data_IF_445195437387
#
_entry.id   IF_445195437387
#
_cell.length_a   1.000
_cell.length_b   1.000
_cell.length_c   1.000
_cell.angle_alpha   90.00
_cell.angle_beta   90.00
_cell.angle_gamma   90.00
#
_symmetry.space_group_name_H-M   'P 1'
#
loop_
_entity.id
_entity.type
_entity.pdbx_description
1 polymer ?
#
# COMPACT_ATOMS: atom_id res chain seq x y z
N UNK A 1 -21.23 2.13 17.40
CA UNK A 1 -20.84 1.78 16.17
C UNK A 1 -19.36 1.41 16.38
N UNK A 2 -19.28 0.00 15.74
CA UNK A 2 -17.97 -0.27 15.66
C UNK A 2 -16.96 0.58 15.14
N UNK A 3 -15.68 0.37 15.64
CA UNK A 3 -14.42 1.28 14.69
C UNK A 3 -14.43 1.01 13.58
N UNK A 4 -14.61 -0.01 12.86
CA UNK A 4 -14.87 -0.70 11.46
C UNK A 4 -15.42 0.24 10.37
N UNK A 5 -16.50 1.18 10.93
CA UNK A 5 -17.32 2.16 10.07
C UNK A 5 -16.75 3.82 10.37
N UNK A 6 -15.68 3.90 10.87
CA UNK A 6 -15.17 5.29 11.31
C UNK A 6 -14.59 5.93 10.04
N UNK A 7 -14.89 6.61 9.14
CA UNK A 7 -14.24 7.58 8.66
C UNK A 7 -13.56 8.71 9.17
N UNK A 8 -11.84 8.56 8.73
CA UNK A 8 -11.06 10.25 8.64
C UNK A 8 -10.58 10.25 7.48
N UNK A 9 -10.80 11.67 7.18
CA UNK A 9 -10.15 12.97 6.01
C UNK A 9 -9.24 12.91 6.23
N UNK A 10 -8.04 12.88 5.43
CA UNK A 10 -6.35 12.50 5.23
C UNK A 10 -6.27 13.20 4.25
N UNK A 11 -5.69 14.50 4.02
CA UNK A 11 -5.03 15.41 2.94
C UNK A 11 -4.53 14.50 2.11
N UNK A 12 -4.66 14.75 0.82
CA UNK A 12 -3.29 13.77 -0.18
C UNK A 12 -2.52 14.13 -0.09
N UNK A 13 -1.70 15.38 0.34
CA UNK A 13 -0.57 15.51 0.68
C UNK A 13 0.66 14.41 1.69
N UNK A 14 -0.57 13.91 2.88
CA UNK A 14 -0.01 13.49 4.02
C UNK A 14 0.03 11.95 3.10
N UNK A 15 -1.40 11.32 2.41
CA UNK A 15 -1.50 9.95 1.59
C UNK A 15 0.20 9.81 0.62
N UNK A 16 0.59 11.03 0.30
CA UNK A 16 1.95 10.95 -0.94
C UNK A 16 2.69 11.05 0.41
N UNK A 17 3.07 11.31 1.20
CA UNK A 17 4.18 10.96 2.38
C UNK A 17 4.28 9.71 2.84
N UNK A 18 2.91 9.17 3.02
CA UNK A 18 2.95 8.11 3.55
C UNK A 18 3.62 6.91 2.31
N UNK A 19 3.09 7.05 0.83
CA UNK A 19 3.44 6.19 -0.08
C UNK A 19 4.88 6.50 -0.03
N UNK A 20 5.61 7.76 -0.09
CA UNK A 20 6.20 7.96 -0.40
C UNK A 20 7.95 7.16 0.89
N UNK A 21 7.36 7.10 2.11
CA UNK A 21 8.05 6.28 2.99
C UNK A 21 7.65 5.22 2.86
N UNK A 22 6.53 4.55 2.26
CA UNK A 22 6.63 2.96 2.41
C UNK A 22 7.76 2.56 0.83
N UNK A 23 7.35 3.11 -0.04
CA UNK A 23 8.02 2.91 -1.11
C UNK A 23 10.16 3.09 -0.56
N UNK A 24 10.24 3.62 0.12
CA UNK A 24 11.61 4.02 0.74
C UNK A 24 11.81 2.84 1.51
N UNK A 25 11.03 2.61 2.18
CA UNK A 25 11.24 1.35 3.55
C UNK A 25 11.43 0.09 2.28
N UNK A 26 10.55 -0.46 1.53
CA UNK A 26 10.07 -1.60 -0.02
C UNK A 26 11.54 -1.64 -0.25
N UNK A 27 11.99 -0.42 -1.07
CA UNK A 27 13.50 -0.43 -1.47
C UNK A 27 14.88 -0.55 -0.63
N UNK A 28 14.64 -0.06 0.56
CA UNK A 28 15.65 -0.46 1.84
C UNK A 28 16.07 -1.59 2.16
N UNK A 29 14.61 -2.88 2.31
CA UNK A 29 14.49 -4.14 2.66
C UNK A 29 14.34 -4.94 1.24
N UNK A 30 14.26 -4.73 -0.02
CA UNK A 30 14.06 -5.15 -1.13
C UNK A 30 12.80 -5.95 -0.98
N UNK A 31 11.79 -5.15 -0.52
CA UNK A 31 10.35 -5.78 0.05
C UNK A 31 9.73 -6.45 -1.45
N UNK A 32 10.33 -5.71 -2.45
CA UNK A 32 9.66 -6.74 -3.62
C UNK A 32 9.58 -7.90 -3.85
N UNK A 33 9.96 -8.57 -3.41
CA UNK A 33 10.44 -10.23 -2.83
C UNK A 33 10.12 -11.08 -2.02
N UNK A 34 9.39 -10.48 -1.28
CA UNK A 34 8.37 -10.94 -0.30
C UNK A 34 8.71 -12.09 0.79
N UNK A 35 10.15 -11.72 1.01
CA UNK A 35 11.10 -12.90 1.72
C UNK A 35 10.46 -13.40 3.25
N UNK A 36 10.06 -11.92 3.69
CA UNK A 36 9.67 -11.87 5.03
C UNK A 36 7.68 -11.34 4.97
N UNK A 37 7.61 -11.80 6.56
CA UNK A 37 6.35 -11.18 6.85
C UNK A 37 5.95 -9.39 6.36
N UNK A 38 7.29 -8.93 7.17
CA UNK A 38 7.21 -7.72 6.99
C UNK A 38 7.13 -6.84 5.79
N UNK A 39 8.02 -7.63 4.80
CA UNK A 39 8.20 -7.32 3.20
C UNK A 39 6.81 -7.66 2.38
N UNK A 40 6.09 -8.36 2.99
CA UNK A 40 4.52 -8.73 2.18
C UNK A 40 3.62 -7.36 3.38
N UNK A 41 4.09 -7.09 4.16
CA UNK A 41 2.99 -6.22 5.38
C UNK A 41 3.55 -4.96 4.15
N UNK A 42 4.84 -4.52 4.34
CA UNK A 42 5.46 -3.15 3.60
C UNK A 42 4.59 -2.83 2.06
N UNK A 43 5.08 -3.53 1.59
CA UNK A 43 3.77 -3.76 0.45
C UNK A 43 2.68 -3.86 0.00
N UNK A 44 2.28 -4.41 0.86
CA UNK A 44 0.46 -4.15 1.14
C UNK A 44 0.15 -3.25 1.09
N UNK A 45 0.80 -2.44 2.50
CA UNK A 45 0.12 -1.45 2.67
C UNK A 45 0.58 -0.39 1.65
N UNK A 46 1.37 -0.25 1.04
CA UNK A 46 2.32 0.11 -0.45
C UNK A 46 0.87 0.27 -1.06
N UNK A 47 0.58 -1.27 -1.74
CA UNK A 47 -0.21 -0.73 -2.60
C UNK A 47 -1.77 -0.08 -2.56
N UNK A 48 -2.00 -0.30 -1.11
CA UNK A 48 -3.37 -0.38 -0.62
C UNK A 48 -3.35 1.76 -0.58
N UNK A 49 -2.34 2.15 0.04
CA UNK A 49 -2.03 3.97 0.33
C UNK A 49 -2.06 4.22 -1.45
N UNK A 50 -1.51 3.36 -2.45
CA UNK A 50 -1.26 4.16 -4.02
C UNK A 50 -2.84 3.88 -4.52
N UNK A 51 -3.54 2.94 -4.55
CA UNK A 51 -4.91 2.81 -4.57
C UNK A 51 -5.89 4.05 -4.25
N UNK A 52 -6.32 4.31 -2.98
CA UNK A 52 -6.86 5.13 -2.05
C UNK A 52 -6.20 6.75 -3.06
N UNK A 53 -4.99 7.11 -2.97
CA UNK A 53 -4.04 8.05 -4.08
C UNK A 53 -5.24 7.72 -5.32
N UNK A 54 -5.31 7.06 -6.06
CA UNK A 54 -5.25 6.44 -7.58
C UNK A 54 -7.41 6.73 -7.33
N UNK A 55 -7.63 7.19 -6.50
CA UNK A 55 -9.32 6.64 -6.22
C UNK A 55 -9.60 5.33 -6.46
N UNK A 56 -9.00 4.43 -6.20
CA UNK A 56 -9.12 3.08 -6.55
C UNK A 56 -9.70 2.08 -5.69
N UNK A 57 -11.01 1.43 -5.89
CA UNK A 57 -10.85 0.72 -4.70
C UNK A 57 -10.25 -0.49 -4.99
N UNK A 58 -9.81 -1.37 -4.02
CA UNK A 58 -8.91 -2.74 -4.49
C UNK A 58 -9.82 -3.57 -4.18
N UNK A 59 -10.22 -4.78 -4.81
CA UNK A 59 -11.38 -5.73 -4.99
C UNK A 59 -10.44 -7.02 -3.70
N UNK A 60 -11.19 -7.65 -3.05
CA UNK A 60 -10.43 -8.60 -2.82
C UNK A 60 -9.40 -9.75 -2.76
N UNK A 61 -9.82 -9.79 -4.31
CA UNK A 61 -8.69 -10.89 -5.05
C UNK A 61 -7.08 -9.78 -5.28
N UNK A 62 -7.08 -8.78 -5.67
CA UNK A 62 -5.87 -7.65 -5.43
C UNK A 62 -5.35 -7.52 -4.10
N UNK A 63 -6.21 -7.36 -3.00
CA UNK A 63 -5.91 -7.18 -1.80
C UNK A 63 -4.93 -8.67 -1.21
N UNK A 64 -5.33 -9.65 -1.82
CA UNK A 64 -4.58 -10.98 -1.44
C UNK A 64 -3.84 -10.69 -2.59
N UNK A 65 -3.30 -10.53 -3.67
CA UNK A 65 -2.47 -10.01 -4.63
C UNK A 65 -0.96 -9.35 -3.70
N UNK A 66 -1.26 -7.83 -3.16
CA UNK A 66 -0.41 -7.12 -2.81
C UNK A 66 0.08 -7.62 -1.90
N UNK A 67 -0.19 -9.31 -1.04
CA UNK A 67 1.01 -9.80 -0.41
C UNK A 67 1.67 -10.69 -1.13
N UNK A 68 0.86 -11.33 -1.51
CA UNK A 68 1.77 -12.72 -2.55
C UNK A 68 2.28 -12.19 -3.54
N UNK A 69 2.07 -11.07 -4.29
CA UNK A 69 2.59 -10.93 -5.60
C UNK A 69 3.66 -10.82 -5.64
N UNK A 70 5.03 -11.19 -6.11
CA UNK A 70 6.30 -11.24 -6.45
C UNK A 70 6.84 -9.45 -6.98
N UNK A 71 7.71 -8.53 -6.89
CA UNK A 71 8.25 -7.58 -8.79
C UNK A 71 6.68 -6.69 -8.64
N UNK A 72 5.72 -6.75 -8.07
CA UNK A 72 4.91 -5.41 -8.09
C UNK A 72 5.40 -4.13 -7.44
N UNK A 73 5.45 -3.22 -8.48
CA UNK A 73 6.41 -2.06 -8.18
C UNK A 73 4.55 -1.08 -7.93
N UNK A 74 3.51 -0.59 -7.34
CA UNK A 74 2.93 0.69 -6.92
C UNK A 74 3.45 2.15 -7.58
N UNK A 75 2.16 2.22 -8.47
CA UNK A 75 2.44 3.78 -8.98
C UNK A 75 1.35 4.69 -8.89
N UNK A 76 1.89 5.85 -8.38
CA UNK A 76 0.70 6.74 -8.37
C UNK A 76 0.54 7.56 -9.87
N UNK A 77 -0.73 7.57 -10.45
CA UNK A 77 -0.83 8.19 -11.87
C UNK A 77 -1.18 9.82 -11.38
N UNK A 78 -0.18 10.09 -12.29
CA UNK A 78 0.42 12.09 -12.18
C UNK A 78 -0.99 12.32 -13.18
#
# INVERSE_FOLDING_TARGET
MSESTKTINVPLWELKEIANTLRMVANALDSSKRESCLDRNVMRSWNHVVDIINGKESSPHENIDYYMKFGQIPNINE
#
